data_IF_433256562324
#
_entry.id   IF_433256562324
#
_cell.length_a   1.000
_cell.length_b   1.000
_cell.length_c   1.000
_cell.angle_alpha   90.00
_cell.angle_beta   90.00
_cell.angle_gamma   90.00
#
_symmetry.space_group_name_H-M   'P 1'
#
loop_
_entity.id
_entity.type
_entity.pdbx_description
1 polymer ?
#
# COMPACT_ATOMS: atom_id res chain seq x y z
N UNK A 1 36.73 11.19 8.32
CA UNK A 1 36.60 11.18 9.80
C UNK A 1 35.45 10.23 9.80
N UNK A 2 35.41 9.60 10.88
CA UNK A 2 34.86 8.21 11.06
C UNK A 2 33.72 8.29 11.62
N UNK A 3 32.23 7.40 10.78
CA UNK A 3 31.31 7.93 11.93
C UNK A 3 30.64 6.64 12.61
N UNK A 4 30.58 6.63 13.92
CA UNK A 4 30.07 5.27 14.20
C UNK A 4 28.90 5.15 14.69
N UNK A 5 28.20 4.22 13.96
CA UNK A 5 26.42 3.63 14.41
C UNK A 5 26.51 1.91 14.79
N UNK A 6 26.09 2.14 16.45
CA UNK A 6 26.29 0.82 16.78
C UNK A 6 27.52 0.02 16.86
N UNK A 7 28.62 0.38 17.09
CA UNK A 7 29.78 0.02 16.82
C UNK A 7 30.37 -0.59 16.08
N UNK A 8 29.66 -0.30 14.42
CA UNK A 8 30.44 -0.38 12.79
C UNK A 8 31.17 0.43 12.74
N UNK A 9 32.13 0.43 11.99
CA UNK A 9 32.95 1.62 11.33
C UNK A 9 32.49 1.31 9.51
N UNK A 10 31.52 2.76 9.32
CA UNK A 10 31.61 2.64 7.95
C UNK A 10 32.25 3.29 7.34
N UNK A 11 33.60 3.16 6.71
CA UNK A 11 34.26 3.42 5.62
C UNK A 11 33.44 4.04 4.22
N UNK A 12 33.80 5.47 3.70
CA UNK A 12 33.14 6.16 2.51
C UNK A 12 31.28 5.96 1.64
N UNK A 13 31.34 6.88 1.63
CA UNK A 13 29.55 7.18 1.35
C UNK A 13 29.05 7.54 1.86
N UNK A 14 28.13 9.05 1.09
CA UNK A 14 28.08 9.87 -0.03
C UNK A 14 28.15 11.19 0.34
N UNK A 15 28.53 12.13 -0.79
CA UNK A 15 28.45 13.94 -1.02
C UNK A 15 27.97 14.06 0.04
N UNK A 16 28.09 15.51 1.08
CA UNK A 16 27.36 16.59 1.27
C UNK A 16 26.83 16.52 2.47
N UNK A 17 27.17 15.96 3.34
CA UNK A 17 26.46 15.98 5.18
C UNK A 17 28.08 16.52 5.69
N UNK A 18 27.55 18.10 6.48
CA UNK A 18 27.96 18.73 7.42
C UNK A 18 27.68 18.44 8.90
N UNK A 19 28.44 17.99 9.65
CA UNK A 19 28.01 17.59 10.77
C UNK A 19 27.87 19.10 11.98
N UNK A 20 26.73 19.30 12.39
CA UNK A 20 26.96 19.70 13.63
C UNK A 20 25.47 19.39 14.52
N UNK A 21 25.87 19.64 15.52
CA UNK A 21 25.50 18.36 16.61
C UNK A 21 24.02 18.79 17.30
N UNK A 22 23.40 17.41 17.02
CA UNK A 22 21.65 17.57 17.46
C UNK A 22 20.38 18.12 16.44
N UNK A 23 21.29 18.45 14.93
CA UNK A 23 20.15 18.35 13.95
C UNK A 23 20.14 17.28 12.89
N UNK A 24 21.62 16.15 13.08
CA UNK A 24 21.62 15.02 12.41
C UNK A 24 20.77 14.25 12.08
N UNK A 25 19.69 13.71 13.04
CA UNK A 25 19.07 12.91 13.20
C UNK A 25 17.23 13.71 12.17
N UNK A 26 17.16 15.11 12.94
CA UNK A 26 15.53 15.53 11.93
C UNK A 26 16.06 15.22 10.70
N UNK A 27 17.56 15.81 10.26
CA UNK A 27 17.45 15.98 8.59
C UNK A 27 17.91 14.68 8.10
N UNK A 28 18.24 13.62 8.55
CA UNK A 28 18.16 12.29 8.15
C UNK A 28 17.02 11.70 8.23
N UNK A 29 15.99 12.04 9.12
CA UNK A 29 14.67 11.71 9.19
C UNK A 29 13.81 12.35 8.19
N UNK A 30 13.66 13.40 7.68
CA UNK A 30 13.56 14.43 6.74
C UNK A 30 14.03 13.75 5.26
N UNK A 31 15.38 13.67 4.88
CA UNK A 31 16.06 13.16 3.75
C UNK A 31 15.21 11.58 3.30
N UNK A 32 14.98 10.79 4.88
CA UNK A 32 14.33 9.35 4.65
C UNK A 32 12.88 9.56 4.30
N UNK A 33 12.34 10.37 4.67
CA UNK A 33 11.16 10.43 3.87
C UNK A 33 10.68 11.01 2.78
N UNK A 34 11.39 11.40 1.94
CA UNK A 34 11.51 11.91 0.44
C UNK A 34 12.26 10.48 -0.52
N UNK A 35 12.57 9.35 0.38
CA UNK A 35 12.46 8.39 -0.64
C UNK A 35 11.76 7.54 -1.14
N UNK A 36 11.05 7.89 -2.25
CA UNK A 36 10.24 7.45 -3.11
C UNK A 36 9.48 5.56 -2.62
N UNK A 37 8.52 6.16 -1.49
CA UNK A 37 7.48 5.23 -0.87
C UNK A 37 7.01 4.80 -1.44
N UNK A 38 6.83 3.63 -1.60
CA UNK A 38 5.68 3.10 -2.17
C UNK A 38 4.48 2.54 -1.36
N UNK A 39 2.97 2.88 -2.28
CA UNK A 39 2.03 2.64 -1.69
C UNK A 39 1.49 1.14 -2.47
N UNK A 40 0.57 -0.27 -0.72
CA UNK A 40 0.22 -0.92 -1.35
C UNK A 40 -0.80 -0.71 -1.84
N UNK A 41 -1.96 -1.52 -2.88
CA UNK A 41 -3.23 -1.43 -3.35
C UNK A 41 -3.76 -3.07 -2.65
N UNK A 42 -4.58 -2.94 -2.32
CA UNK A 42 -5.94 -4.09 -2.42
C UNK A 42 -6.94 -4.21 -2.51
N UNK A 43 -7.40 -5.37 -2.90
CA UNK A 43 -9.00 -5.47 -3.25
C UNK A 43 -9.05 -7.28 -2.67
N UNK A 44 -9.55 -6.99 -1.80
CA UNK A 44 -9.90 -8.15 -0.68
C UNK A 44 -11.41 -8.85 -1.53
N UNK A 45 -11.11 -10.24 -1.98
CA UNK A 45 -12.12 -11.29 -2.09
C UNK A 45 -11.84 -12.15 -1.14
N UNK A 46 -13.29 -12.95 -0.61
CA UNK A 46 -13.13 -14.14 0.38
C UNK A 46 -12.16 -15.24 -0.15
N UNK A 47 -12.16 -15.61 -1.30
CA UNK A 47 -11.23 -16.49 -1.91
C UNK A 47 -9.77 -16.11 -2.26
N UNK A 48 -9.47 -15.01 -2.83
CA UNK A 48 -8.39 -14.61 -3.74
C UNK A 48 -8.34 -12.78 -3.37
N UNK A 49 -6.86 -12.31 -3.40
CA UNK A 49 -6.72 -10.84 -2.95
C UNK A 49 -5.51 -10.30 -4.03
N UNK A 50 -6.17 -8.80 -4.87
CA UNK A 50 -6.19 -8.56 -5.55
C UNK A 50 -4.70 -7.83 -4.66
N UNK A 51 -3.68 -7.68 -5.62
CA UNK A 51 -2.28 -7.06 -5.01
C UNK A 51 -1.86 -5.73 -6.44
N UNK A 52 -1.93 -4.86 -6.00
CA UNK A 52 -1.15 -3.24 -6.53
C UNK A 52 -0.52 -2.69 -6.30
N UNK A 53 0.77 -2.17 -6.62
CA UNK A 53 1.88 -1.34 -6.18
C UNK A 53 1.79 0.23 -7.05
N UNK A 54 2.23 0.97 -6.12
CA UNK A 54 2.42 2.57 -6.78
C UNK A 54 3.68 2.59 -6.89
N UNK A 55 3.53 3.39 -8.51
CA UNK A 55 5.23 4.26 -8.59
C UNK A 55 5.72 4.66 -7.57
N UNK A 56 6.72 5.23 -7.61
CA UNK A 56 7.92 5.33 -6.28
C UNK A 56 7.64 7.05 -6.47
N UNK A 57 7.04 8.15 -7.39
CA UNK A 57 6.69 9.21 -6.96
C UNK A 57 5.01 9.40 -6.92
N UNK A 58 3.92 8.30 -6.70
CA UNK A 58 2.76 8.14 -6.26
C UNK A 58 1.86 8.90 -7.40
N UNK A 59 2.36 8.50 -8.43
CA UNK A 59 1.31 8.80 -9.27
C UNK A 59 0.48 8.05 -9.82
N UNK A 60 1.15 6.72 -10.33
CA UNK A 60 0.19 5.56 -11.03
C UNK A 60 0.06 4.17 -10.37
N UNK A 61 -0.36 3.42 -10.63
CA UNK A 61 -1.30 2.38 -9.71
C UNK A 61 -0.85 1.07 -10.68
N UNK A 62 0.13 -0.02 -10.31
CA UNK A 62 0.23 -1.21 -11.48
C UNK A 62 -0.52 -2.47 -10.90
N UNK A 63 -0.76 -3.28 -11.37
CA UNK A 63 -1.70 -4.68 -10.68
C UNK A 63 0.09 -5.23 -10.47
N UNK A 64 0.35 -5.90 -9.64
CA UNK A 64 1.15 -7.03 -9.40
C UNK A 64 1.36 -8.16 -9.62
N UNK A 65 -0.29 -8.98 -8.51
CA UNK A 65 -0.30 -10.27 -8.69
C UNK A 65 -1.12 -10.70 -7.80
N UNK A 66 -1.59 -11.62 -7.43
CA UNK A 66 -3.18 -12.45 -6.69
C UNK A 66 -2.93 -13.57 -6.06
N UNK A 67 -2.91 -13.26 -4.59
CA UNK A 67 -2.67 -13.94 -3.53
C UNK A 67 -4.37 -15.18 -3.35
N UNK A 68 -3.96 -15.95 -2.84
CA UNK A 68 -5.17 -16.91 -2.16
C UNK A 68 -5.05 -16.12 -0.92
N UNK A 69 -6.51 -16.16 -0.34
CA UNK A 69 -6.88 -15.43 0.47
C UNK A 69 -7.10 -17.01 1.87
N UNK A 70 -5.59 -17.16 2.37
CA UNK A 70 -5.57 -18.53 3.14
C UNK A 70 -4.20 -18.37 4.14
N UNK A 71 -4.02 -18.80 4.83
CA UNK A 71 -2.85 -18.29 5.62
C UNK A 71 -1.61 -17.84 5.41
N UNK A 72 -0.85 -18.27 4.31
CA UNK A 72 0.33 -17.77 4.18
C UNK A 72 -0.02 -16.46 3.69
N UNK A 73 -1.10 -15.71 3.30
CA UNK A 73 -1.52 -14.38 2.57
C UNK A 73 -1.02 -13.77 3.61
N UNK A 74 -0.79 -13.04 4.39
CA UNK A 74 0.16 -12.34 5.72
C UNK A 74 1.92 -12.10 5.57
N UNK A 75 2.17 -13.49 4.87
CA UNK A 75 3.86 -14.04 4.96
C UNK A 75 4.35 -13.54 3.47
N UNK A 76 3.41 -13.70 2.68
CA UNK A 76 3.60 -13.23 1.49
C UNK A 76 3.19 -11.97 1.06
N UNK A 77 2.15 -10.95 1.77
CA UNK A 77 2.00 -9.56 2.38
C UNK A 77 3.03 -8.75 2.70
N UNK A 78 3.97 -9.61 3.86
CA UNK A 78 4.85 -9.01 4.64
C UNK A 78 6.40 -8.75 3.47
N UNK A 79 6.40 -10.09 2.56
CA UNK A 79 7.63 -10.11 1.85
C UNK A 79 7.48 -8.63 1.19
N UNK A 80 6.34 -8.85 0.49
CA UNK A 80 5.82 -7.66 -0.43
C UNK A 80 6.51 -6.24 0.08
N UNK A 81 5.43 -6.14 1.57
CA UNK A 81 6.18 -4.77 2.07
C UNK A 81 7.86 -4.51 2.08
N UNK A 82 8.49 -5.41 2.60
CA UNK A 82 9.55 -5.74 2.28
C UNK A 82 10.17 -5.12 1.81
N UNK A 83 10.25 -5.98 0.23
CA UNK A 83 10.73 -5.60 -0.97
C UNK A 83 10.59 -4.45 -1.40
N UNK A 84 9.47 -3.82 -1.41
CA UNK A 84 8.89 -3.14 -2.38
C UNK A 84 9.11 -1.52 -1.29
N UNK A 85 9.26 -1.85 -0.15
CA UNK A 85 9.54 -0.55 0.65
C UNK A 85 8.41 -0.05 0.79
N UNK A 86 6.64 -0.62 0.79
CA UNK A 86 5.61 -0.25 1.46
C UNK A 86 5.77 0.63 2.58
N UNK A 87 4.83 2.01 2.40
CA UNK A 87 4.84 3.17 3.66
C UNK A 87 3.06 2.86 3.83
N UNK A 88 2.43 2.33 3.00
CA UNK A 88 1.15 2.57 3.20
C UNK A 88 0.05 1.76 2.65
N UNK A 89 -1.05 1.31 3.03
CA UNK A 89 -1.89 0.17 2.33
C UNK A 89 -3.25 0.68 2.16
N UNK A 90 -3.62 0.68 0.90
CA UNK A 90 -5.31 1.23 0.20
C UNK A 90 -6.01 -0.12 0.31
N UNK A 91 -6.88 -0.32 1.16
CA UNK A 91 -7.98 -1.65 0.77
C UNK A 91 -9.37 -1.23 0.11
N UNK A 92 -9.66 -1.66 -0.57
CA UNK A 92 -10.89 -1.98 -1.39
C UNK A 92 -12.02 -1.91 -0.16
N UNK A 93 -13.08 -0.60 -0.71
CA UNK A 93 -14.01 -0.67 -0.04
C UNK A 93 -15.28 -1.32 -0.66
N UNK A 94 -16.04 -2.57 -0.76
CA UNK A 94 -16.72 -2.70 -1.53
C UNK A 94 -18.40 -2.88 -0.94
N UNK A 95 -18.87 -1.22 -1.31
CA UNK A 95 -20.38 -0.65 -0.85
C UNK A 95 -21.05 -1.42 -1.73
N UNK A 96 -22.08 -1.65 -0.51
CA UNK A 96 -23.49 -2.17 -1.20
C UNK A 96 -24.08 -1.02 -0.92
N UNK A 97 -25.03 -0.66 -2.50
CA UNK A 97 -25.79 0.11 -2.62
C UNK A 97 -27.00 0.66 -1.97
N UNK A 98 -27.20 -0.84 -1.12
CA UNK A 98 -29.10 -0.99 -0.18
C UNK A 98 -28.56 -0.50 1.57
N UNK A 99 -27.29 0.03 1.83
CA UNK A 99 -27.21 0.35 3.12
C UNK A 99 -27.19 -0.68 4.01
N UNK A 100 -27.05 -2.00 3.55
CA UNK A 100 -27.07 -3.42 4.50
C UNK A 100 -25.61 -3.70 5.11
N UNK A 101 -25.78 -4.26 6.05
CA UNK A 101 -24.08 -4.86 6.18
C UNK A 101 -23.92 -6.19 5.60
N UNK A 102 -22.80 -5.54 5.17
CA UNK A 102 -22.61 -6.44 4.10
C UNK A 102 -21.28 -7.59 4.90
N UNK A 103 -21.64 -8.81 5.06
CA UNK A 103 -20.28 -9.76 6.08
C UNK A 103 -19.50 -9.54 5.42
N UNK A 104 -18.88 -8.96 4.17
CA UNK A 104 -17.51 -9.28 3.74
C UNK A 104 -16.64 -7.88 4.20
N UNK A 105 -17.79 -6.57 4.44
CA UNK A 105 -17.11 -5.26 5.28
C UNK A 105 -16.23 -5.80 6.78
N UNK A 106 -16.87 -6.77 7.32
CA UNK A 106 -16.40 -7.14 8.64
C UNK A 106 -14.78 -7.49 8.47
N UNK A 107 -15.05 -8.67 7.60
CA UNK A 107 -13.87 -9.44 7.24
C UNK A 107 -12.77 -8.22 6.66
N UNK A 108 -13.22 -7.41 5.72
CA UNK A 108 -12.15 -6.72 4.99
C UNK A 108 -11.62 -5.35 6.69
N UNK A 109 -12.50 -5.36 7.67
CA UNK A 109 -12.26 -4.61 8.86
C UNK A 109 -11.29 -5.39 9.59
N UNK A 110 -11.56 -6.69 9.79
CA UNK A 110 -10.69 -7.88 10.82
C UNK A 110 -9.67 -7.50 9.77
N UNK A 111 -9.31 -7.96 8.70
CA UNK A 111 -8.14 -8.21 7.77
C UNK A 111 -7.04 -6.36 8.05
N UNK A 112 -7.72 -5.83 7.91
CA UNK A 112 -7.16 -3.79 8.08
C UNK A 112 -6.42 -4.24 9.37
N UNK A 113 -7.19 -4.20 10.31
CA UNK A 113 -6.80 -4.80 11.69
C UNK A 113 -5.62 -5.46 12.30
N UNK A 114 -5.88 -6.12 11.62
CA UNK A 114 -4.55 -7.40 11.38
C UNK A 114 -3.32 -7.02 10.74
N UNK A 115 -3.47 -6.38 9.57
CA UNK A 115 -2.10 -5.62 8.96
C UNK A 115 -1.78 -4.45 9.66
N UNK A 116 -2.67 -3.52 10.35
CA UNK A 116 -2.41 -2.67 10.88
C UNK A 116 -1.08 -3.09 12.31
N UNK A 117 -1.92 -4.06 12.84
CA UNK A 117 -1.14 -4.88 14.24
C UNK A 117 0.33 -5.24 13.58
N UNK A 118 0.14 -6.27 12.38
CA UNK A 118 1.40 -6.81 12.28
C UNK A 118 2.97 -5.74 11.36
N UNK A 119 2.36 -4.52 10.77
CA UNK A 119 3.05 -3.95 10.14
C UNK A 119 3.36 -2.29 10.50
N UNK A 120 2.67 -1.93 11.58
CA UNK A 120 2.45 -0.84 11.94
C UNK A 120 2.66 0.30 10.89
N UNK A 121 1.77 -0.13 9.80
CA UNK A 121 1.19 0.97 8.84
C UNK A 121 0.29 1.51 8.71
N UNK A 122 -0.23 2.81 8.05
CA UNK A 122 -1.20 3.43 7.88
C UNK A 122 -2.09 2.66 6.82
N UNK A 123 -3.52 2.76 6.84
CA UNK A 123 -4.51 2.08 6.16
C UNK A 123 -5.61 3.03 5.65
N UNK A 124 -5.73 3.15 4.84
CA UNK A 124 -7.15 3.87 4.23
C UNK A 124 -7.83 2.95 3.23
N UNK A 125 -9.15 3.30 3.98
CA UNK A 125 -10.03 2.32 2.97
C UNK A 125 -10.81 3.95 1.43
N UNK A 126 -10.27 3.06 0.25
CA UNK A 126 -11.15 3.44 -0.75
C UNK A 126 -12.26 2.51 -1.36
N UNK A 127 -13.51 3.57 -1.96
CA UNK A 127 -14.38 3.24 -1.94
C UNK A 127 -14.43 2.30 -3.57
N UNK A 128 -14.93 1.42 -3.81
CA UNK A 128 -14.87 0.59 -5.19
C UNK A 128 -16.39 1.04 -5.68
N UNK A 129 -16.13 1.74 -7.03
CA UNK A 129 -16.82 2.43 -7.68
C UNK A 129 -17.82 2.10 -8.78
N UNK A 130 -17.40 0.56 -8.60
CA UNK A 130 -18.33 -0.36 -9.96
C UNK A 130 -19.64 -1.06 -8.36
N UNK A 131 -20.64 -0.60 -9.39
CA UNK A 131 -21.63 -1.10 -9.11
C UNK A 131 -21.87 -2.15 -9.27
N UNK A 132 -22.15 -3.58 -8.32
CA UNK A 132 -22.21 -4.67 -8.69
C UNK A 132 -23.13 -5.74 -9.81
N UNK A 133 -23.87 -4.71 -10.69
CA UNK A 133 -24.37 -5.22 -11.51
C UNK A 133 -23.86 -4.52 -13.05
N UNK A 134 -22.95 -3.73 -12.88
CA UNK A 134 -22.19 -3.40 -14.07
C UNK A 134 -21.11 -4.38 -14.43
N UNK A 135 -20.65 -4.85 -13.12
CA UNK A 135 -18.98 -5.73 -13.18
C UNK A 135 -19.83 -7.03 -13.48
N UNK A 136 -20.77 -7.65 -13.32
CA UNK A 136 -21.03 -8.77 -13.79
C UNK A 136 -21.73 -9.14 -15.24
N UNK A 137 -21.51 -8.02 -16.02
CA UNK A 137 -21.80 -7.93 -17.27
C UNK A 137 -20.51 -7.87 -18.06
N UNK A 138 -19.27 -7.88 -17.60
CA UNK A 138 -18.20 -7.22 -18.44
C UNK A 138 -16.92 -8.29 -18.13
N UNK A 139 -17.26 -9.10 -16.78
CA UNK A 139 -15.89 -9.95 -16.19
C UNK A 139 -16.23 -11.76 -16.84
N UNK A 140 -15.51 -12.19 -17.91
CA UNK A 140 -14.67 -12.85 -17.25
C UNK A 140 -13.90 -13.72 -16.21
N UNK A 141 -14.14 -14.37 -16.23
CA UNK A 141 -13.21 -15.19 -15.07
C UNK A 141 -11.74 -15.32 -15.33
N UNK A 142 -10.93 -14.12 -15.78
CA UNK A 142 -9.88 -13.69 -16.03
C UNK A 142 -9.00 -13.50 -14.55
N UNK A 143 -7.59 -14.26 -13.98
CA UNK A 143 -6.58 -14.22 -13.07
C UNK A 143 -6.07 -12.45 -12.92
N UNK A 144 -5.90 -12.03 -14.05
CA UNK A 144 -5.46 -10.65 -14.61
C UNK A 144 -6.46 -9.97 -14.24
N UNK A 145 -7.89 -9.74 -13.78
CA UNK A 145 -9.16 -8.75 -13.51
C UNK A 145 -9.27 -8.19 -11.96
N UNK A 146 -8.46 -9.62 -11.31
CA UNK A 146 -8.21 -8.75 -9.25
C UNK A 146 -7.40 -8.42 -9.72
N UNK A 147 -6.27 -8.30 -9.73
CA UNK A 147 -4.96 -7.40 -9.73
C UNK A 147 -5.06 -6.12 -10.37
N UNK A 148 -6.19 -5.95 -11.84
CA UNK A 148 -6.59 -5.02 -12.47
C UNK A 148 -7.51 -4.21 -11.31
N UNK A 149 -8.03 -4.93 -10.87
CA UNK A 149 -9.19 -4.33 -9.77
C UNK A 149 -8.25 -3.37 -8.54
N UNK A 150 -7.22 -4.29 -8.01
CA UNK A 150 -6.47 -4.16 -6.60
C UNK A 150 -5.64 -2.20 -7.31
N UNK A 151 -5.49 -2.32 -8.72
CA UNK A 151 -4.94 -1.16 -9.47
C UNK A 151 -5.65 0.35 -9.51
N UNK A 152 -6.75 -0.27 -10.15
CA UNK A 152 -7.70 0.78 -10.20
C UNK A 152 -8.46 1.19 -9.32
N UNK A 153 -8.47 0.27 -7.81
CA UNK A 153 -8.95 1.00 -5.97
C UNK A 153 -7.89 2.16 -5.78
N UNK A 154 -6.58 1.19 -5.81
CA UNK A 154 -5.07 2.20 -5.70
C UNK A 154 -5.31 3.48 -6.11
N UNK A 155 -5.34 3.33 -8.11
CA UNK A 155 -4.97 4.55 -8.63
C UNK A 155 -5.90 5.94 -8.36
N UNK A 156 -7.34 5.47 -7.98
CA UNK A 156 -8.66 5.87 -7.37
C UNK A 156 -8.02 7.07 -6.12
N UNK A 157 -7.24 6.12 -5.22
CA UNK A 157 -6.74 7.23 -4.21
C UNK A 157 -5.73 7.68 -4.37
N UNK A 158 -5.17 7.88 -5.24
CA UNK A 158 -3.79 8.44 -5.71
C UNK A 158 -4.27 9.46 -6.13
N UNK A 159 -5.01 9.33 -7.27
CA UNK A 159 -5.85 10.90 -8.45
C UNK A 159 -6.29 11.80 -7.12
N UNK A 160 -7.08 11.38 -6.10
CA UNK A 160 -7.94 12.34 -5.07
C UNK A 160 -6.26 12.88 -4.08
N UNK A 161 -5.58 11.77 -3.66
CA UNK A 161 -4.65 12.39 -3.34
C UNK A 161 -4.04 13.58 -3.61
N UNK A 162 -3.49 13.55 -4.82
CA UNK A 162 -2.90 14.43 -5.56
C UNK A 162 -3.82 15.91 -6.13
N UNK A 163 -5.08 15.67 -6.07
CA UNK A 163 -5.55 16.52 -6.62
C UNK A 163 -5.74 18.15 -5.13
N UNK A 164 -5.73 17.07 -4.17
CA UNK A 164 -5.78 17.76 -2.66
C UNK A 164 -4.86 18.30 -2.54
N UNK A 165 -3.18 17.74 -3.00
CA UNK A 165 -2.44 18.58 -2.39
C UNK A 165 -2.00 19.94 -3.87
N UNK A 166 -2.88 19.93 -4.74
CA UNK A 166 -2.51 20.84 -5.74
C UNK A 166 -3.50 22.06 -5.24
N UNK A 167 -5.15 22.43 -4.85
CA UNK A 167 -5.41 22.78 -4.43
C UNK A 167 -5.20 23.72 -2.31
#
# INVERSE_FOLDING_TARGET
MICYLNERIYENIFNGCLCTNNSFYIICDVYMRNLSKKILGVDFGTKKIGIAISGGDGNFALPKLVIDNNKSLLENIEEIIKKEKISEIVIGESINYKGQENPVMKDIKNFAGVLEEKFSLPINFEPEFLTSHQAKSIQGEDKMTDASAAALILQSFLDKRNKNDSS
#
